data_IF_314700139418
#
_entry.id   IF_314700139418
#
_cell.length_a   1.000
_cell.length_b   1.000
_cell.length_c   1.000
_cell.angle_alpha   90.00
_cell.angle_beta   90.00
_cell.angle_gamma   90.00
#
_symmetry.space_group_name_H-M   'P 1'
#
loop_
_entity.id
_entity.type
_entity.pdbx_description
1 polymer ?
#
# COMPACT_ATOMS: atom_id res chain seq x y z
N UNK A 1 -18.70 -23.24 -2.45
CA UNK A 1 -18.04 -23.61 -3.50
C UNK A 1 -17.52 -22.99 -4.91
N UNK A 2 -16.02 -23.15 -4.57
CA UNK A 2 -15.55 -22.50 -5.86
C UNK A 2 -16.02 -22.54 -6.84
N UNK A 3 -16.19 -21.80 -7.66
CA UNK A 3 -17.01 -21.89 -9.31
C UNK A 3 -16.29 -21.87 -9.75
N UNK A 4 -14.80 -21.54 -10.04
CA UNK A 4 -13.40 -20.86 -11.23
C UNK A 4 -12.47 -21.72 -10.57
N UNK A 5 -12.57 -22.69 -9.71
CA UNK A 5 -11.08 -23.53 -9.53
C UNK A 5 -11.45 -24.97 -9.89
N UNK A 6 -10.32 -25.11 -10.47
CA UNK A 6 -10.18 -26.87 -10.58
C UNK A 6 -10.24 -27.94 -9.79
N UNK A 7 -11.27 -29.14 -9.56
CA UNK A 7 -11.23 -29.63 -7.92
C UNK A 7 -9.89 -30.39 -7.98
N UNK A 8 -9.06 -30.76 -9.17
CA UNK A 8 -7.46 -31.30 -8.73
C UNK A 8 -6.44 -30.41 -7.79
N UNK A 9 -7.03 -28.99 -8.52
CA UNK A 9 -5.73 -28.34 -7.93
C UNK A 9 -5.90 -27.03 -7.46
N UNK A 10 -7.35 -26.60 -6.79
CA UNK A 10 -7.93 -25.68 -6.39
C UNK A 10 -7.39 -25.55 -4.61
N UNK A 11 -7.07 -26.80 -3.92
CA UNK A 11 -6.38 -26.50 -2.80
C UNK A 11 -4.93 -25.70 -2.71
N UNK A 12 -4.23 -25.79 -3.76
CA UNK A 12 -3.08 -25.09 -4.67
C UNK A 12 -2.82 -23.35 -4.76
N UNK A 13 -4.40 -23.22 -5.05
CA UNK A 13 -4.94 -21.61 -5.56
C UNK A 13 -5.81 -20.99 -4.69
N UNK A 14 -6.23 -21.71 -3.35
CA UNK A 14 -6.64 -21.33 -2.10
C UNK A 14 -5.39 -20.62 -1.62
N UNK A 15 -4.39 -21.41 -1.23
CA UNK A 15 -3.28 -21.74 -0.07
C UNK A 15 -2.60 -20.35 -0.77
N UNK A 16 -1.90 -20.40 -2.27
CA UNK A 16 -1.92 -19.45 -2.93
C UNK A 16 -2.55 -17.77 -2.97
N UNK A 17 -3.58 -17.77 -2.71
CA UNK A 17 -4.20 -16.35 -2.94
C UNK A 17 -4.86 -16.41 -1.02
N UNK A 18 -4.41 -16.92 0.08
CA UNK A 18 -4.26 -16.79 1.37
C UNK A 18 -2.45 -16.13 1.56
N UNK A 19 -1.49 -16.48 0.79
CA UNK A 19 -0.41 -16.17 1.02
C UNK A 19 -0.40 -14.14 0.61
N UNK A 20 -0.52 -14.29 -0.89
CA UNK A 20 -0.86 -13.13 -1.41
C UNK A 20 -1.92 -12.26 -0.58
N UNK A 21 -2.79 -12.82 -0.06
CA UNK A 21 -4.00 -11.72 1.03
C UNK A 21 -3.29 -11.54 1.95
N UNK A 22 -2.68 -12.23 2.99
CA UNK A 22 -1.56 -11.53 3.88
C UNK A 22 -0.09 -11.06 3.49
N UNK A 23 0.63 -11.37 2.30
CA UNK A 23 1.54 -10.82 1.67
C UNK A 23 1.17 -9.23 1.43
N UNK A 24 -0.07 -9.01 1.13
CA UNK A 24 -1.16 -7.81 0.48
C UNK A 24 -1.79 -6.77 1.61
N UNK A 25 -1.88 -7.47 2.62
CA UNK A 25 -2.13 -6.53 4.16
C UNK A 25 -1.04 -6.24 5.05
N UNK A 26 0.56 -6.13 4.53
CA UNK A 26 1.41 -6.15 5.04
C UNK A 26 2.91 -5.30 4.43
N UNK A 27 2.57 -5.39 3.16
CA UNK A 27 4.01 -5.26 2.17
C UNK A 27 3.32 -3.48 1.78
N UNK A 28 2.38 -3.14 1.67
CA UNK A 28 2.00 -1.44 1.57
C UNK A 28 2.23 -0.54 2.61
N UNK A 29 2.28 -1.22 4.06
CA UNK A 29 2.06 -0.11 4.83
C UNK A 29 3.54 0.23 4.70
N UNK A 30 4.49 -0.41 4.69
CA UNK A 30 5.79 0.33 4.52
C UNK A 30 6.24 1.21 3.04
N UNK A 31 5.53 0.92 2.60
CA UNK A 31 5.59 1.89 1.16
C UNK A 31 4.81 3.32 1.91
N UNK A 32 3.95 3.18 2.27
CA UNK A 32 2.79 4.34 2.38
C UNK A 32 3.69 4.84 3.31
N UNK A 33 4.01 4.51 4.53
CA UNK A 33 4.89 5.68 5.82
C UNK A 33 5.69 5.95 4.79
N UNK A 34 6.50 5.40 4.27
CA UNK A 34 7.76 5.85 3.53
C UNK A 34 7.53 7.33 3.08
N UNK A 35 6.47 6.90 1.95
CA UNK A 35 5.52 7.98 1.29
C UNK A 35 5.11 9.16 2.39
N UNK A 36 4.45 8.91 3.18
CA UNK A 36 3.70 10.29 4.12
C UNK A 36 5.39 11.02 5.01
N UNK A 37 6.54 10.23 5.22
CA UNK A 37 7.57 10.63 5.33
C UNK A 37 8.10 11.56 4.25
N UNK A 38 8.05 11.22 3.46
CA UNK A 38 8.81 11.88 2.10
C UNK A 38 7.47 12.82 1.89
N UNK A 39 6.27 13.17 2.05
CA UNK A 39 5.84 14.49 1.71
C UNK A 39 5.53 15.42 3.01
N UNK A 40 5.94 15.21 4.12
CA UNK A 40 5.95 15.78 5.62
C UNK A 40 7.33 16.57 5.08
N UNK A 41 6.26 17.97 5.78
CA UNK A 41 7.90 19.23 5.99
C UNK A 41 7.35 19.51 7.23
N UNK A 42 8.40 19.29 8.21
CA UNK A 42 8.42 19.35 9.48
C UNK A 42 10.08 20.24 9.64
N UNK A 43 9.85 21.27 10.37
CA UNK A 43 10.86 22.21 10.42
C UNK A 43 11.34 22.07 12.31
N UNK A 44 12.97 22.16 12.46
CA UNK A 44 13.14 22.42 13.62
C UNK A 44 13.15 23.99 14.12
N UNK A 45 11.90 24.77 14.98
CA UNK A 45 11.93 26.33 15.58
C UNK A 45 12.84 26.27 16.88
N UNK A 46 13.86 26.86 16.75
CA UNK A 46 14.58 27.37 17.68
C UNK A 46 15.48 28.28 17.34
N UNK A 47 16.01 29.34 17.99
CA UNK A 47 17.24 30.59 17.92
C UNK A 47 18.51 29.52 17.08
N UNK A 48 18.66 28.93 16.14
CA UNK A 48 19.50 28.84 15.62
C UNK A 48 19.49 29.18 14.31
N UNK A 49 20.56 29.78 13.50
CA UNK A 49 20.80 30.64 12.33
C UNK A 49 20.80 29.45 11.13
N UNK A 50 20.41 28.53 11.73
CA UNK A 50 20.86 27.16 10.26
C UNK A 50 19.07 26.80 10.93
N UNK A 51 17.89 26.72 10.05
CA UNK A 51 16.57 25.86 10.21
C UNK A 51 16.70 24.36 9.19
N UNK A 52 16.89 23.29 10.36
CA UNK A 52 17.35 22.27 9.76
C UNK A 52 15.46 20.99 9.52
N UNK A 53 15.56 20.36 8.70
CA UNK A 53 14.50 19.46 8.74
C UNK A 53 14.23 18.75 9.90
N UNK A 54 12.97 18.21 10.74
CA UNK A 54 12.96 17.15 11.35
C UNK A 54 11.94 16.13 11.19
N UNK A 55 11.93 15.81 9.84
CA UNK A 55 11.07 14.43 10.08
C UNK A 55 11.50 12.93 10.41
N UNK A 56 13.00 12.84 10.15
CA UNK A 56 13.38 11.39 11.02
C UNK A 56 13.33 11.79 12.07
N UNK A 57 13.22 10.39 12.60
CA UNK A 57 13.34 10.22 14.44
C UNK A 57 15.10 11.03 14.85
N UNK A 58 16.01 10.82 14.06
CA UNK A 58 17.34 10.85 14.13
C UNK A 58 17.10 12.67 14.17
N UNK A 59 16.40 13.59 13.29
CA UNK A 59 16.52 14.73 13.88
C UNK A 59 15.57 15.15 14.13
N UNK A 60 14.44 14.51 14.64
CA UNK A 60 13.62 15.03 16.01
C UNK A 60 14.45 15.02 16.95
N UNK A 61 15.44 13.87 17.39
CA UNK A 61 16.37 13.61 18.50
C UNK A 61 17.54 14.90 18.79
N UNK A 62 18.00 15.03 17.55
CA UNK A 62 18.74 16.00 17.45
C UNK A 62 17.86 17.66 17.83
N UNK A 63 17.02 17.95 16.96
CA UNK A 63 16.44 19.00 17.57
C UNK A 63 16.17 19.04 18.95
N UNK A 64 15.58 18.22 19.93
CA UNK A 64 15.16 18.38 20.99
C UNK A 64 16.59 18.40 21.71
N UNK A 65 17.81 17.84 21.43
CA UNK A 65 18.66 17.74 22.53
C UNK A 65 19.26 19.53 22.46
N UNK A 66 19.19 20.15 21.08
CA UNK A 66 19.39 21.49 21.17
C UNK A 66 18.44 22.44 21.49
N UNK A 67 17.44 21.59 22.40
CA UNK A 67 16.74 22.90 23.17
C UNK A 67 15.07 23.14 22.22
N UNK A 68 15.34 22.77 21.10
CA UNK A 68 14.08 23.27 19.99
C UNK A 68 13.18 22.40 19.99
N UNK A 69 12.07 23.15 19.21
CA UNK A 69 10.61 22.03 18.92
C UNK A 69 10.38 22.29 17.61
N UNK A 70 10.17 21.24 17.14
CA UNK A 70 9.61 20.16 16.06
C UNK A 70 8.62 20.63 15.59
N UNK A 71 8.64 21.64 14.57
CA UNK A 71 7.09 22.22 14.05
C UNK A 71 6.92 21.58 12.79
N UNK A 72 5.46 21.04 12.58
CA UNK A 72 4.91 20.45 11.93
C UNK A 72 4.50 21.60 10.62
N UNK A 73 4.89 21.92 9.70
CA UNK A 73 4.27 22.65 8.76
C UNK A 73 3.55 22.36 7.44
N UNK A 74 3.13 21.16 7.20
CA UNK A 74 2.61 20.35 6.53
C UNK A 74 3.15 18.78 6.39
N UNK A 75 1.42 18.29 6.51
CA UNK A 75 1.54 16.95 7.37
C UNK A 75 1.26 15.97 5.65
N UNK A 76 2.33 15.34 5.43
CA UNK A 76 2.30 14.45 4.50
C UNK A 76 1.01 13.18 4.47
N UNK A 77 0.20 13.19 5.34
CA UNK A 77 -0.81 12.17 5.90
C UNK A 77 -1.75 12.44 4.49
N UNK A 78 -2.28 13.81 4.20
CA UNK A 78 -3.21 14.08 3.43
C UNK A 78 -2.80 13.81 1.88
N UNK A 79 -1.88 14.44 1.68
CA UNK A 79 -1.15 13.91 0.47
C UNK A 79 -1.50 12.32 -0.22
N UNK A 80 -0.74 11.56 0.76
CA UNK A 80 -0.08 10.37 0.97
C UNK A 80 -1.94 9.49 0.74
N UNK A 81 -2.45 10.03 1.68
CA UNK A 81 -4.05 9.31 1.60
C UNK A 81 -4.90 10.05 0.44
N UNK A 82 -4.88 11.29 0.00
CA UNK A 82 -5.12 11.57 -1.34
C UNK A 82 -4.58 10.42 -2.52
N UNK A 83 -3.79 10.81 -2.50
CA UNK A 83 -3.29 9.79 -3.66
C UNK A 83 -3.22 8.41 -3.33
N UNK A 84 -3.42 7.73 -2.55
CA UNK A 84 -3.93 6.24 -2.37
C UNK A 84 -4.74 5.97 -2.79
N UNK A 85 -6.03 7.07 -2.33
CA UNK A 85 -7.97 7.17 -2.58
C UNK A 85 -7.51 7.24 -4.58
N UNK A 86 -7.00 8.29 -5.26
CA UNK A 86 -7.05 8.33 -6.17
C UNK A 86 -6.29 6.73 -7.28
N UNK A 87 -5.31 6.72 -6.92
CA UNK A 87 -4.60 5.51 -7.35
C UNK A 87 -5.28 4.12 -6.87
N UNK A 88 -6.26 3.73 -6.27
CA UNK A 88 -7.10 2.94 -5.96
C UNK A 88 -8.33 2.74 -6.49
N UNK A 89 -9.14 3.98 -6.75
CA UNK A 89 -9.87 4.50 -7.75
C UNK A 89 -9.44 4.50 -9.35
N UNK A 90 -8.26 4.30 -9.85
CA UNK A 90 -7.96 4.27 -10.80
C UNK A 90 -7.88 2.58 -11.32
N UNK A 91 -7.38 2.16 -10.49
CA UNK A 91 -7.12 0.29 -10.29
C UNK A 91 -8.64 0.01 -10.03
N UNK A 92 -9.36 0.34 -9.07
CA UNK A 92 -10.78 -0.25 -9.71
C UNK A 92 -11.28 -0.23 -10.22
N UNK A 93 -11.59 1.17 -11.07
CA UNK A 93 -11.90 1.08 -12.60
C UNK A 93 -11.65 0.50 -13.75
N UNK A 94 -10.47 0.32 -13.72
CA UNK A 94 -9.69 -1.20 -15.09
C UNK A 94 -10.00 -2.48 -14.73
N UNK A 95 -9.42 -2.96 -13.37
CA UNK A 95 -9.56 -3.41 -12.65
C UNK A 95 -11.54 -4.76 -13.05
N UNK A 96 -12.20 -3.90 -12.32
CA UNK A 96 -13.31 -4.00 -12.29
C UNK A 96 -13.89 -5.20 -13.64
N UNK A 97 -13.72 -4.35 -14.52
CA UNK A 97 -14.67 -4.66 -16.24
C UNK A 97 -13.51 -6.72 -16.44
N UNK A 98 -11.86 -5.95 -16.16
CA UNK A 98 -11.84 -7.41 -16.20
C UNK A 98 -12.38 -8.32 -15.45
N UNK A 99 -12.70 -8.18 -14.18
CA UNK A 99 -13.29 -8.99 -13.46
C UNK A 99 -14.40 -9.60 -14.04
N UNK A 100 -15.76 -8.76 -14.41
CA UNK A 100 -16.68 -9.28 -15.11
C UNK A 100 -16.68 -9.85 -16.40
N UNK A 101 -15.75 -9.55 -17.27
CA UNK A 101 -15.47 -10.35 -18.18
C UNK A 101 -15.14 -11.86 -17.39
N UNK A 102 -14.12 -11.96 -16.50
CA UNK A 102 -13.80 -13.60 -15.99
C UNK A 102 -14.26 -14.00 -15.61
N UNK A 103 -15.72 -13.47 -15.17
CA UNK A 103 -17.04 -14.23 -13.87
C UNK A 103 -18.02 -14.51 -15.61
N UNK A 104 -17.55 -13.68 -16.72
CA UNK A 104 -18.67 -14.20 -17.12
C UNK A 104 -18.18 -15.73 -18.73
N UNK A 105 -17.02 -16.42 -18.06
CA UNK A 105 -16.10 -17.14 -18.57
C UNK A 105 -17.11 -18.59 -18.17
N UNK A 106 -17.39 -19.44 -19.07
CA UNK A 106 -17.68 -21.10 -18.73
C UNK A 106 -16.77 -21.46 -18.14
N UNK A 107 -16.76 -22.57 -17.16
CA UNK A 107 -16.13 -23.26 -15.71
C UNK A 107 -15.02 -24.06 -17.35
N UNK A 108 -15.57 -24.69 -17.90
CA UNK A 108 -14.75 -25.23 -18.92
C UNK A 108 -13.58 -24.70 -19.11
N UNK A 109 -12.99 -23.21 -19.59
CA UNK A 109 -11.88 -22.83 -19.98
C UNK A 109 -10.96 -22.53 -18.29
N UNK A 110 -11.71 -22.79 -17.12
CA UNK A 110 -10.85 -22.77 -15.76
C UNK A 110 -10.39 -24.43 -15.53
N UNK A 111 -10.41 -25.33 -16.74
CA UNK A 111 -10.50 -26.86 -16.02
C UNK A 111 -9.43 -27.13 -16.66
N UNK A 112 -8.35 -28.05 -16.40
CA UNK A 112 -7.29 -28.84 -16.99
C UNK A 112 -8.28 -30.09 -17.97
N UNK A 113 -8.17 -29.99 -19.59
CA UNK A 113 -8.09 -31.20 -19.76
C UNK A 113 -6.97 -31.91 -19.59
N UNK A 114 -7.78 -33.32 -18.85
CA UNK A 114 -7.11 -34.72 -18.39
C UNK A 114 -7.16 -35.36 -19.84
N UNK A 115 -6.05 -35.41 -20.67
CA UNK A 115 -5.82 -37.08 -21.86
C UNK A 115 -5.70 -38.04 -20.99
N UNK A 116 -6.36 -38.92 -21.29
CA UNK A 116 -6.29 -40.09 -21.07
C UNK A 116 -5.55 -40.81 -21.57
#
# INVERSE_FOLDING_TARGET
MALIADPVIGGTYMTLLATFSNFGGTWPRFFVLEAVDYFTIAMCRQNLNDPFPCVTELEKSLCNERGGKCVVERDGYYIASAACIAIGTVFFMFILPQIKRLQSMPPKVWKLKMNN
#
